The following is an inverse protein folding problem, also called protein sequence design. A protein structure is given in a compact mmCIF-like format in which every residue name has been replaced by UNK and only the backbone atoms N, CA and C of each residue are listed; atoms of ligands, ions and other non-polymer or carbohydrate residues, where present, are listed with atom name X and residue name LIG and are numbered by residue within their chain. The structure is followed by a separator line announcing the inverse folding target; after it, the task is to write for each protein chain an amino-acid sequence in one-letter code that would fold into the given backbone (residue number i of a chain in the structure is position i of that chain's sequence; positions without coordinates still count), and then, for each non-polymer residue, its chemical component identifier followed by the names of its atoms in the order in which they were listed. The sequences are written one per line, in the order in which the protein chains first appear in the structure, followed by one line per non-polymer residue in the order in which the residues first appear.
data_IF_032721010057
#
_entry.id   IF_032721010057
#
_cell.length_a   1.000
_cell.length_b   1.000
_cell.length_c   1.000
_cell.angle_alpha   90.00
_cell.angle_beta   90.00
_cell.angle_gamma   90.00
#
_symmetry.space_group_name_H-M   'P 1'
#
loop_
_entity.id
_entity.type
_entity.pdbx_description
1 polymer ?
#
# COMPACT_ATOMS: atom_id res chain seq x y z
N UNK A 1 13.61 -30.99 16.85
CA UNK A 1 14.59 -29.61 16.09
C UNK A 1 14.28 -28.70 16.34
N UNK A 2 14.85 -27.30 16.02
CA UNK A 2 14.27 -25.94 15.87
C UNK A 2 13.96 -25.87 14.72
N UNK A 3 12.49 -24.93 14.60
CA UNK A 3 12.56 -24.53 13.72
C UNK A 3 13.06 -22.96 13.05
N UNK A 4 12.88 -22.97 11.98
CA UNK A 4 13.41 -21.78 11.15
C UNK A 4 12.53 -20.87 11.87
N UNK A 5 14.04 -19.47 11.97
CA UNK A 5 13.46 -18.60 12.60
C UNK A 5 13.10 -17.67 11.29
N UNK A 6 11.65 -17.51 11.79
CA UNK A 6 10.91 -16.12 10.63
C UNK A 6 11.67 -15.01 11.15
N UNK A 7 11.78 -14.25 10.55
CA UNK A 7 11.94 -12.41 10.40
C UNK A 7 10.86 -11.57 9.38
N UNK A 8 11.37 -10.21 9.75
CA UNK A 8 10.23 -9.28 8.41
C UNK A 8 11.37 -9.74 7.39
N UNK A 9 12.14 -10.05 7.09
CA UNK A 9 12.76 -10.39 5.65
C UNK A 9 12.67 -11.79 5.04
N UNK A 10 12.03 -12.62 5.79
CA UNK A 10 11.77 -13.47 5.66
C UNK A 10 10.84 -14.05 3.90
N UNK A 11 10.37 -14.52 3.05
CA UNK A 11 9.26 -14.51 2.36
C UNK A 11 7.89 -14.66 2.87
N UNK A 12 6.85 -14.36 2.53
CA UNK A 12 5.44 -14.71 2.84
C UNK A 12 4.66 -14.91 2.02
N UNK A 13 4.09 -16.38 1.73
CA UNK A 13 3.44 -16.79 1.48
C UNK A 13 1.84 -16.78 1.51
N UNK A 14 1.11 -16.32 0.44
CA UNK A 14 -0.16 -16.45 0.28
C UNK A 14 -0.80 -17.66 0.28
N UNK A 15 -2.21 -18.23 0.85
CA UNK A 15 -2.81 -19.08 0.58
C UNK A 15 -3.31 -19.31 -1.26
N UNK A 16 -3.46 -18.08 -1.81
CA UNK A 16 -3.40 -18.40 -3.40
C UNK A 16 -1.90 -18.42 -4.10
N UNK A 17 -1.26 -18.46 -3.49
CA UNK A 17 -0.05 -19.08 -4.10
C UNK A 17 0.61 -18.03 -4.53
N UNK A 18 0.30 -16.67 -4.08
CA UNK A 18 1.33 -15.38 -3.97
C UNK A 18 2.61 -15.19 -3.39
N UNK A 19 3.80 -14.69 -3.63
CA UNK A 19 4.92 -15.12 -2.50
C UNK A 19 4.76 -13.31 -2.27
N UNK A 20 5.03 -12.49 -1.18
CA UNK A 20 5.90 -11.26 -0.89
C UNK A 20 7.45 -11.33 -0.36
N UNK A 21 8.02 -10.69 -1.06
CA UNK A 21 9.52 -10.93 -0.92
C UNK A 21 9.94 -11.07 0.60
N UNK A 22 9.00 -10.24 1.54
CA UNK A 22 9.23 -9.91 3.01
C UNK A 22 8.68 -9.44 3.34
N UNK A 23 8.27 -9.63 4.89
CA UNK A 23 7.11 -9.09 5.71
C UNK A 23 6.99 -8.09 6.11
N UNK A 24 7.77 -7.31 5.42
CA UNK A 24 7.51 -5.29 5.25
C UNK A 24 6.30 -4.87 4.67
N UNK A 25 5.70 -3.99 5.65
CA UNK A 25 4.23 -3.96 4.73
C UNK A 25 4.09 -2.27 4.96
N UNK A 26 3.92 -1.30 4.24
CA UNK A 26 3.68 -0.13 4.20
C UNK A 26 2.10 0.00 4.37
N UNK A 27 1.48 0.11 5.72
CA UNK A 27 0.22 0.83 6.40
C UNK A 27 -0.80 1.32 4.81
N UNK A 28 -1.48 1.69 5.22
CA UNK A 28 -2.53 2.03 4.10
C UNK A 28 -2.40 3.74 5.06
N UNK A 29 -1.88 4.62 4.87
CA UNK A 29 -2.00 6.11 4.76
C UNK A 29 -2.35 6.84 3.81
N UNK A 30 -3.06 8.07 4.12
CA UNK A 30 -3.21 9.10 3.15
C UNK A 30 -2.57 9.54 2.24
N UNK A 31 -2.11 9.78 0.78
CA UNK A 31 -1.10 10.99 0.48
C UNK A 31 -1.67 12.29 0.17
N UNK A 32 -2.86 12.12 0.30
CA UNK A 32 -3.57 13.42 -0.36
C UNK A 32 -2.98 13.99 -1.56
N UNK A 33 -2.98 13.37 -2.63
CA UNK A 33 -2.39 13.37 -3.58
C UNK A 33 -3.35 12.86 -5.08
N UNK A 34 -4.12 12.78 -4.39
CA UNK A 34 -5.58 12.96 -5.99
C UNK A 34 -6.42 14.35 -5.93
N UNK A 35 -6.62 13.73 -7.45
CA UNK A 35 -7.40 15.12 -7.80
C UNK A 35 -8.90 15.53 -7.11
N UNK A 36 -9.66 16.35 -7.31
CA UNK A 36 -10.65 16.77 -6.53
C UNK A 36 -11.71 15.55 -6.50
N UNK A 37 -11.90 14.79 -7.65
CA UNK A 37 -12.74 13.95 -8.22
C UNK A 37 -12.10 12.83 -7.26
N UNK A 38 -11.12 12.26 -6.77
CA UNK A 38 -10.59 11.26 -6.17
C UNK A 38 -9.71 10.18 -7.22
N UNK A 39 -9.59 11.20 -8.39
CA UNK A 39 -8.70 10.43 -9.56
C UNK A 39 -6.89 9.98 -9.20
N UNK A 40 -6.58 9.39 -9.52
CA UNK A 40 -4.72 8.89 -9.23
C UNK A 40 -4.61 10.45 -9.86
N UNK A 41 -3.11 11.07 -9.47
CA UNK A 41 -2.85 11.82 -10.47
C UNK A 41 -1.26 11.53 -10.82
N UNK A 42 -0.10 12.23 -11.68
CA UNK A 42 1.29 12.08 -11.36
C UNK A 42 1.63 11.70 -9.99
N UNK A 43 1.36 13.02 -8.98
CA UNK A 43 1.93 12.77 -8.01
C UNK A 43 1.97 11.92 -7.29
N UNK A 44 0.70 11.01 -7.67
CA UNK A 44 -0.25 9.67 -6.41
C UNK A 44 0.86 8.23 -7.21
N UNK A 45 0.85 8.29 -8.46
CA UNK A 45 1.77 7.09 -9.17
C UNK A 45 3.54 7.64 -8.02
N UNK A 46 3.72 9.08 -8.64
CA UNK A 46 5.50 8.91 -7.98
C UNK A 46 5.41 8.31 -6.44
N UNK A 47 4.16 8.88 -5.55
CA UNK A 47 4.44 8.31 -4.66
C UNK A 47 4.20 6.60 -4.47
N UNK A 48 3.69 6.26 -4.74
CA UNK A 48 3.22 4.90 -4.38
C UNK A 48 4.76 3.73 -5.12
N UNK A 49 5.07 4.54 -6.52
CA UNK A 49 6.40 4.07 -6.59
C UNK A 49 7.79 4.48 -5.69
N UNK A 50 7.42 5.22 -5.16
CA UNK A 50 8.57 5.25 -4.22
C UNK A 50 8.54 4.30 -2.87
N UNK A 51 7.24 3.92 -2.74
CA UNK A 51 6.72 3.25 -1.54
C UNK A 51 7.36 2.17 -2.08
N UNK A 52 7.20 1.16 -3.46
CA UNK A 52 8.09 0.37 -4.19
C UNK A 52 9.08 0.09 -4.18
N UNK A 53 10.03 1.11 -4.40
CA UNK A 53 11.05 1.07 -4.03
C UNK A 53 12.05 1.13 -2.95
N UNK A 54 10.97 1.37 -1.88
CA UNK A 54 12.04 1.05 -0.94
C UNK A 54 12.32 0.10 0.27
N UNK A 55 11.74 -0.94 -0.70
CA UNK A 55 11.81 -2.44 -0.10
C UNK A 55 11.01 -3.25 0.51
N UNK A 56 10.18 -2.62 0.65
CA UNK A 56 8.63 -3.34 1.37
C UNK A 56 8.48 -4.52 0.53
N UNK A 57 7.94 -5.53 1.02
CA UNK A 57 7.13 -6.70 0.16
C UNK A 57 5.48 -6.44 -0.01
N UNK A 58 4.98 -5.74 1.12
CA UNK A 58 3.48 -5.54 0.95
C UNK A 58 3.12 -3.94 0.90
N UNK A 59 2.53 -3.61 0.00
CA UNK A 59 1.96 -2.46 -0.20
C UNK A 59 0.17 -1.95 -0.08
N UNK A 60 -0.11 -1.45 0.73
CA UNK A 60 -1.07 -1.34 1.62
C UNK A 60 -1.92 -0.02 0.76
N UNK A 61 -2.43 0.37 0.09
CA UNK A 61 -2.92 1.09 -0.46
C UNK A 61 -3.88 2.14 0.49
N UNK A 62 -3.89 3.45 0.41
CA UNK A 62 -4.70 4.01 1.13
C UNK A 62 -6.02 3.94 0.90
N UNK A 63 -6.61 4.77 2.16
CA UNK A 63 -8.41 4.20 2.22
C UNK A 63 -8.41 5.31 0.90
N UNK A 64 -9.73 4.85 0.27
CA UNK A 64 -10.39 5.46 -1.32
C UNK A 64 -12.19 5.30 -0.65
N UNK A 65 -12.76 6.54 -1.15
CA UNK A 65 -14.13 6.52 -1.11
C UNK A 65 -14.45 6.12 -1.98
N UNK A 66 -16.50 5.29 -1.87
CA UNK A 66 -16.94 5.18 -2.76
C UNK A 66 -18.04 6.12 -3.01
N UNK A 67 -18.40 6.81 -2.17
CA UNK A 67 -19.55 8.12 -2.77
C UNK A 67 -18.76 9.50 -2.44
N UNK A 68 -19.20 10.66 -2.67
CA UNK A 68 -18.45 11.73 -2.22
C UNK A 68 -18.80 11.76 -0.65
N UNK A 69 -20.06 11.33 -0.18
CA UNK A 69 -20.29 11.79 1.23
C UNK A 69 -19.52 10.87 2.32
N UNK A 70 -18.35 9.77 0.98
CA UNK A 70 -17.72 9.52 2.38
C UNK A 70 -16.89 9.94 2.43
N UNK A 71 -15.98 10.63 1.89
CA UNK A 71 -14.93 11.87 1.09
C UNK A 71 -14.38 12.13 2.44
N UNK A 72 -13.06 11.69 3.06
CA UNK A 72 -12.78 12.66 4.34
C UNK A 72 -12.02 13.86 4.49
N UNK A 73 -11.12 13.94 2.69
CA UNK A 73 -10.42 14.98 2.52
C UNK A 73 -10.33 15.49 1.09
N UNK A 74 -10.03 16.37 0.68
CA UNK A 74 -10.27 17.02 -0.36
C UNK A 74 -9.68 16.47 -1.87
N UNK A 75 -8.11 15.81 -1.05
CA UNK A 75 -7.68 15.50 -1.80
C UNK A 75 -7.38 13.76 -1.58
N UNK A 76 -8.12 13.22 -1.53
CA UNK A 76 -8.83 11.47 -1.21
C UNK A 76 -8.41 11.02 -2.33
N UNK A 77 -8.07 9.70 -2.64
CA UNK A 77 -8.21 8.72 -3.70
C UNK A 77 -9.58 8.84 -3.71
N UNK A 78 -10.23 8.35 -4.43
CA UNK A 78 -11.48 7.54 -5.13
C UNK A 78 -11.89 6.67 -6.13
#
# INVERSE_FOLDING_TARGET
MRQPMTDRFSPYRFTGGKTAKNRVVVPPMASQTADERGGATPATTRHYARLAESGAGILIVEYSFLHPSGKREQNQLG
#
